data_IF_492120536432
#
_entry.id   IF_492120536432
#
_cell.length_a   1.000
_cell.length_b   1.000
_cell.length_c   1.000
_cell.angle_alpha   90.00
_cell.angle_beta   90.00
_cell.angle_gamma   90.00
#
_symmetry.space_group_name_H-M   'P 1'
#
loop_
_entity.id
_entity.type
_entity.pdbx_description
1 polymer ?
#
# COMPACT_ATOMS: atom_id res chain seq x y z
N UNK A 1 -81.62 -10.65 -31.29
CA UNK A 1 -80.41 -10.45 -31.07
C UNK A 1 -79.76 -9.63 -31.84
N UNK A 2 -79.17 -8.65 -31.81
CA UNK A 2 -78.47 -7.35 -32.69
C UNK A 2 -77.54 -6.59 -32.52
N UNK A 3 -76.54 -7.26 -33.58
CA UNK A 3 -75.44 -5.89 -33.64
C UNK A 3 -74.33 -6.08 -32.31
N UNK A 4 -73.15 -6.15 -32.98
CA UNK A 4 -72.60 -6.19 -31.63
C UNK A 4 -70.62 -6.10 -32.57
N UNK A 5 -70.64 -5.93 -33.78
CA UNK A 5 -69.54 -5.54 -34.61
C UNK A 5 -69.30 -4.57 -35.36
N UNK A 6 -69.31 -2.99 -34.47
CA UNK A 6 -68.84 -1.93 -35.30
C UNK A 6 -68.22 -1.23 -33.56
N UNK A 7 -67.24 -1.40 -32.87
CA UNK A 7 -66.34 -1.10 -32.11
C UNK A 7 -65.04 -1.13 -32.38
N UNK A 8 -64.21 -0.27 -33.08
CA UNK A 8 -62.87 -0.34 -33.59
C UNK A 8 -61.98 1.08 -33.96
N UNK A 9 -63.34 2.22 -33.57
CA UNK A 9 -62.58 3.77 -34.07
C UNK A 9 -63.55 4.71 -33.26
N UNK A 10 -63.41 4.80 -32.03
CA UNK A 10 -63.48 5.95 -31.23
C UNK A 10 -62.91 5.81 -30.28
N UNK A 11 -61.72 5.93 -29.44
CA UNK A 11 -61.51 6.33 -28.02
C UNK A 11 -60.35 7.03 -27.48
N UNK A 12 -60.73 8.39 -28.66
CA UNK A 12 -60.26 9.56 -28.03
C UNK A 12 -61.30 10.37 -27.01
N UNK A 13 -61.33 10.65 -25.81
CA UNK A 13 -61.89 11.17 -24.42
C UNK A 13 -62.48 9.94 -23.85
N UNK A 14 -62.08 10.10 -22.62
CA UNK A 14 -62.80 9.25 -21.45
C UNK A 14 -61.91 8.95 -20.55
N UNK A 15 -60.52 9.89 -19.88
CA UNK A 15 -59.89 9.79 -19.19
C UNK A 15 -59.37 10.67 -18.78
N UNK A 16 -59.71 12.15 -18.68
CA UNK A 16 -59.38 12.96 -17.97
C UNK A 16 -60.09 12.67 -16.48
N UNK A 17 -59.53 13.21 -15.30
CA UNK A 17 -59.79 13.69 -14.14
C UNK A 17 -59.31 11.89 -13.23
N UNK A 18 -58.42 11.27 -13.09
CA UNK A 18 -57.90 10.37 -11.92
C UNK A 18 -56.76 10.16 -11.54
N UNK A 19 -56.02 11.35 -11.64
CA UNK A 19 -54.53 11.81 -10.84
C UNK A 19 -54.52 12.90 -10.19
N UNK A 20 -55.64 13.04 -9.54
CA UNK A 20 -55.71 14.06 -8.45
C UNK A 20 -56.05 12.80 -6.99
N UNK A 21 -54.84 12.16 -6.71
CA UNK A 21 -55.28 11.50 -5.35
C UNK A 21 -54.51 10.27 -4.74
N UNK A 22 -53.12 10.22 -5.68
CA UNK A 22 -52.43 9.53 -5.02
C UNK A 22 -51.32 10.08 -3.97
N UNK A 23 -51.76 10.37 -2.72
CA UNK A 23 -50.49 10.70 -1.97
C UNK A 23 -49.63 9.55 -1.51
N UNK A 24 -49.12 9.33 -1.86
CA UNK A 24 -47.83 8.21 -1.00
C UNK A 24 -46.41 9.14 -1.31
N UNK A 25 -46.11 10.01 -0.59
CA UNK A 25 -45.52 10.88 0.46
C UNK A 25 -45.88 11.00 1.79
N UNK A 26 -44.98 9.82 2.87
CA UNK A 26 -45.58 9.48 4.09
C UNK A 26 -45.96 11.10 4.62
N UNK A 27 -46.73 11.67 5.65
CA UNK A 27 -46.72 12.63 6.60
C UNK A 27 -45.33 13.10 7.46
N UNK A 28 -44.61 13.64 6.30
CA UNK A 28 -43.70 14.68 7.38
C UNK A 28 -43.71 16.20 7.24
N UNK A 29 -43.93 16.80 8.05
CA UNK A 29 -44.25 18.21 7.81
C UNK A 29 -43.36 18.83 7.32
N UNK A 30 -42.62 18.86 6.05
CA UNK A 30 -41.58 19.86 6.02
C UNK A 30 -41.90 21.20 6.09
N UNK A 31 -41.21 21.71 6.90
CA UNK A 31 -41.61 23.66 7.19
C UNK A 31 -40.66 23.98 6.38
N UNK A 32 -40.86 25.34 6.18
CA UNK A 32 -40.02 26.57 5.70
C UNK A 32 -38.71 26.78 5.86
N UNK A 33 -38.74 25.90 7.54
CA UNK A 33 -37.46 25.97 8.30
C UNK A 33 -36.55 25.04 7.93
N UNK A 34 -36.76 24.05 7.26
CA UNK A 34 -36.57 22.57 6.83
C UNK A 34 -35.97 22.67 5.14
N UNK A 35 -36.60 23.82 4.31
CA UNK A 35 -35.95 24.23 3.29
C UNK A 35 -34.08 24.42 3.08
N UNK A 36 -33.52 23.64 2.43
CA UNK A 36 -33.80 23.24 0.57
C UNK A 36 -34.22 21.91 0.88
N UNK A 37 -34.41 20.85 2.08
CA UNK A 37 -35.09 20.37 1.95
C UNK A 37 -36.33 19.54 1.65
N UNK A 38 -36.60 19.10 1.00
CA UNK A 38 -35.58 17.35 0.19
C UNK A 38 -35.50 17.65 -0.85
N UNK A 39 -35.12 18.93 -1.78
CA UNK A 39 -34.60 19.28 -3.09
C UNK A 39 -33.10 19.25 -3.22
N UNK A 40 -32.65 19.07 -1.89
CA UNK A 40 -31.35 18.93 -1.49
C UNK A 40 -31.00 18.30 -1.07
N UNK A 41 -30.25 17.52 -0.81
CA UNK A 41 -29.77 16.28 0.41
C UNK A 41 -27.94 16.24 0.14
N UNK A 42 -27.73 16.69 1.60
CA UNK A 42 -26.11 16.28 1.43
C UNK A 42 -25.22 16.92 0.13
N UNK A 43 -25.95 18.23 -0.09
CA UNK A 43 -25.27 19.39 -0.42
C UNK A 43 -25.49 19.20 -2.27
N UNK A 44 -26.28 17.76 -2.39
CA UNK A 44 -26.22 17.36 -3.80
C UNK A 44 -27.96 17.59 -4.17
N UNK A 45 -28.56 18.01 -5.30
CA UNK A 45 -29.91 18.10 -6.06
C UNK A 45 -30.02 16.56 -6.10
N UNK A 46 -31.32 16.47 -5.57
CA UNK A 46 -31.68 14.99 -5.74
C UNK A 46 -32.00 14.79 -7.54
N UNK A 47 -31.63 13.20 -7.39
CA UNK A 47 -31.50 12.22 -8.90
C UNK A 47 -33.15 12.99 -9.64
N UNK A 48 -34.00 13.17 -8.99
CA UNK A 48 -35.36 13.48 -9.26
C UNK A 48 -35.84 14.58 -9.36
N UNK A 49 -35.42 15.53 -8.96
CA UNK A 49 -35.44 16.92 -9.06
C UNK A 49 -35.31 17.41 -10.72
N UNK A 50 -36.92 17.46 -11.31
CA UNK A 50 -37.37 18.50 -12.33
C UNK A 50 -38.08 19.70 -12.11
N UNK A 51 -37.63 20.50 -12.40
CA UNK A 51 -38.36 21.66 -12.65
C UNK A 51 -39.33 22.32 -13.95
N UNK A 52 -40.19 21.68 -14.02
CA UNK A 52 -41.65 21.75 -14.69
C UNK A 52 -41.99 23.69 -15.16
N UNK A 53 -41.58 24.33 -16.63
CA UNK A 53 -42.55 25.01 -17.23
C UNK A 53 -43.68 24.94 -18.13
N UNK A 54 -44.87 25.08 -18.04
CA UNK A 54 -45.99 25.19 -19.04
C UNK A 54 -45.29 25.33 -20.09
N UNK A 55 -46.14 25.29 -21.46
CA UNK A 55 -45.68 25.23 -22.73
C UNK A 55 -46.25 26.74 -23.19
N UNK A 56 -47.37 27.26 -22.08
CA UNK A 56 -48.05 28.80 -22.26
C UNK A 56 -47.57 29.67 -20.98
N UNK A 57 -46.84 29.18 -20.77
CA UNK A 57 -46.16 29.61 -19.43
C UNK A 57 -45.60 31.35 -19.97
N UNK A 58 -45.85 32.36 -19.06
CA UNK A 58 -45.76 33.58 -19.08
C UNK A 58 -43.88 33.70 -19.12
N UNK A 59 -43.23 35.08 -19.77
CA UNK A 59 -42.13 35.11 -19.22
C UNK A 59 -42.01 35.21 -18.28
N UNK A 60 -42.80 35.82 -17.50
CA UNK A 60 -42.23 36.02 -16.06
C UNK A 60 -41.97 34.27 -15.28
N UNK A 61 -42.95 33.60 -15.25
CA UNK A 61 -42.81 32.17 -14.84
C UNK A 61 -41.34 31.34 -15.62
N UNK A 62 -41.09 31.61 -16.41
CA UNK A 62 -39.52 31.20 -17.16
C UNK A 62 -38.44 31.83 -16.48
N UNK A 63 -38.72 33.25 -16.03
CA UNK A 63 -37.56 33.77 -15.19
C UNK A 63 -37.34 33.77 -13.79
N UNK A 64 -38.29 33.39 -13.02
CA UNK A 64 -38.97 33.12 -11.95
C UNK A 64 -38.52 31.73 -11.26
N UNK A 65 -38.32 30.67 -12.58
CA UNK A 65 -37.84 28.77 -12.37
C UNK A 65 -35.82 29.49 -12.79
N UNK A 66 -35.79 30.13 -13.07
CA UNK A 66 -34.50 30.74 -13.07
C UNK A 66 -33.71 31.02 -11.80
N UNK A 67 -34.34 31.73 -11.11
CA UNK A 67 -34.46 32.41 -9.58
C UNK A 67 -34.18 31.55 -8.72
N UNK A 68 -35.43 30.18 -9.00
CA UNK A 68 -35.38 28.85 -8.26
C UNK A 68 -33.84 28.25 -8.35
N UNK A 69 -33.86 27.75 -9.33
CA UNK A 69 -32.61 27.03 -10.06
C UNK A 69 -31.49 28.26 -9.36
N UNK A 70 -30.94 29.25 -9.58
CA UNK A 70 -29.73 29.82 -9.04
C UNK A 70 -29.99 29.28 -7.32
N UNK A 71 -31.37 29.69 -7.12
CA UNK A 71 -31.21 29.52 -5.30
C UNK A 71 -30.90 28.32 -5.17
N UNK A 72 -31.48 26.67 -5.60
CA UNK A 72 -31.19 25.88 -5.20
C UNK A 72 -29.82 25.43 -5.66
N UNK A 73 -29.08 25.67 -6.15
CA UNK A 73 -27.34 25.45 -6.48
C UNK A 73 -26.86 26.38 -5.65
N UNK A 74 -27.13 28.01 -5.25
CA UNK A 74 -26.20 28.29 -4.14
C UNK A 74 -26.47 27.73 -2.43
N UNK A 75 -27.36 26.73 -2.39
CA UNK A 75 -27.44 26.09 -1.25
C UNK A 75 -27.36 24.65 -1.54
N UNK A 76 -26.64 23.96 -2.21
CA UNK A 76 -26.34 23.15 -2.93
C UNK A 76 -24.84 22.77 -2.52
N UNK A 77 -24.07 23.57 -1.53
CA UNK A 77 -22.66 23.42 -1.15
C UNK A 77 -22.72 22.11 -0.58
N UNK A 78 -21.91 21.33 -0.49
CA UNK A 78 -21.04 20.09 0.32
C UNK A 78 -20.26 20.54 1.20
N UNK A 79 -20.16 20.86 2.72
CA UNK A 79 -19.40 21.22 2.96
C UNK A 79 -18.11 20.00 3.55
N UNK A 80 -17.05 20.25 2.85
CA UNK A 80 -15.79 19.45 2.72
C UNK A 80 -15.41 19.55 4.45
N UNK A 81 -15.46 18.27 5.10
CA UNK A 81 -14.33 18.61 6.50
C UNK A 81 -13.17 19.01 5.92
N UNK A 82 -12.71 20.29 6.48
CA UNK A 82 -11.25 20.58 6.46
C UNK A 82 -10.66 19.42 7.02
N UNK A 83 -9.89 18.73 6.76
CA UNK A 83 -9.18 17.52 7.05
C UNK A 83 -7.76 18.29 8.15
N UNK A 84 -8.24 18.22 9.42
CA UNK A 84 -6.91 18.91 9.96
C UNK A 84 -5.88 19.13 9.24
N UNK A 85 -5.55 20.60 9.78
CA UNK A 85 -3.87 21.05 9.23
C UNK A 85 -2.76 20.19 9.57
N UNK A 86 -2.68 18.48 9.86
CA UNK A 86 -1.78 17.50 9.71
C UNK A 86 -1.25 17.87 8.37
N UNK A 87 -0.04 17.60 7.84
CA UNK A 87 0.05 17.84 6.07
C UNK A 87 -0.65 16.50 5.89
N UNK A 88 -0.79 16.68 4.72
CA UNK A 88 -1.40 15.52 3.65
C UNK A 88 0.24 14.88 3.51
N UNK A 89 -0.18 13.97 4.48
CA UNK A 89 0.77 12.54 4.63
C UNK A 89 0.82 11.52 3.22
N UNK A 90 1.42 11.70 2.97
CA UNK A 90 1.57 10.52 1.13
C UNK A 90 0.80 9.75 1.41
N UNK A 91 -0.02 9.09 0.93
CA UNK A 91 -0.66 7.88 0.82
C UNK A 91 0.51 7.10 0.78
N UNK A 92 1.43 6.33 1.77
CA UNK A 92 2.19 5.69 1.47
C UNK A 92 1.97 4.14 1.40
N UNK A 93 1.94 3.52 0.26
CA UNK A 93 1.18 2.04 0.34
C UNK A 93 2.34 1.01 0.66
N UNK A 94 2.23 -0.25 1.33
CA UNK A 94 2.98 -1.22 2.09
C UNK A 94 3.56 -0.93 3.62
N UNK A 95 4.80 -1.36 3.39
CA UNK A 95 5.64 -1.66 4.52
C UNK A 95 6.54 -0.13 4.60
N UNK A 96 6.50 0.89 5.69
CA UNK A 96 6.55 1.73 5.72
C UNK A 96 7.66 2.40 7.49
N UNK A 97 8.64 2.82 7.10
CA UNK A 97 8.74 3.82 8.60
C UNK A 97 9.14 5.17 8.19
N UNK A 98 8.37 6.34 9.21
CA UNK A 98 8.75 7.93 9.70
C UNK A 98 10.24 8.18 10.17
N UNK A 99 10.99 8.77 8.85
CA UNK A 99 12.29 9.58 9.26
C UNK A 99 12.22 10.81 10.08
N UNK A 100 12.22 10.67 11.62
CA UNK A 100 11.72 11.68 12.37
C UNK A 100 10.53 11.35 13.66
N UNK A 101 9.94 12.64 14.27
CA UNK A 101 9.76 12.32 15.61
C UNK A 101 8.56 13.33 15.69
N UNK A 102 7.70 13.68 15.71
CA UNK A 102 7.20 15.23 16.91
C UNK A 102 8.07 16.04 17.47
N UNK A 103 8.97 15.62 17.84
CA UNK A 103 9.82 16.54 18.32
C UNK A 103 11.21 16.31 17.55
N UNK A 104 11.49 16.02 17.24
CA UNK A 104 12.83 15.60 15.98
C UNK A 104 12.43 15.60 14.75
N UNK A 105 11.78 16.51 13.94
CA UNK A 105 11.87 16.13 12.19
C UNK A 105 13.11 16.99 11.53
N UNK A 106 13.03 16.29 10.19
CA UNK A 106 14.24 15.66 9.36
C UNK A 106 14.37 17.26 8.77
N UNK A 107 15.25 17.79 9.23
CA UNK A 107 15.66 19.63 8.68
C UNK A 107 16.92 19.90 7.65
N UNK A 108 16.95 20.89 7.11
CA UNK A 108 17.70 21.09 5.86
C UNK A 108 19.07 20.94 6.50
N UNK A 109 20.05 20.14 5.47
CA UNK A 109 21.50 20.04 5.93
C UNK A 109 21.45 18.77 6.88
N UNK A 110 20.32 18.35 7.83
CA UNK A 110 20.62 17.51 8.63
C UNK A 110 20.65 16.05 7.88
N UNK A 111 21.45 14.71 8.28
CA UNK A 111 21.45 13.64 8.02
C UNK A 111 20.14 12.65 8.34
N UNK A 112 20.17 11.64 7.85
CA UNK A 112 19.11 10.61 8.02
C UNK A 112 19.35 10.05 9.61
N UNK A 113 20.45 9.60 9.71
CA UNK A 113 21.41 8.67 11.15
C UNK A 113 21.33 9.70 12.18
N UNK A 114 21.13 11.03 11.57
CA UNK A 114 21.38 12.29 12.99
C UNK A 114 19.99 12.14 13.61
N UNK A 115 18.72 12.25 12.83
CA UNK A 115 17.25 11.45 13.10
C UNK A 115 17.07 10.16 13.79
N UNK A 116 17.70 9.72 12.77
CA UNK A 116 17.21 7.87 13.43
C UNK A 116 18.13 7.03 12.50
N UNK A 117 18.76 6.46 13.54
CA UNK A 117 20.60 6.07 13.41
C UNK A 117 20.27 4.62 13.34
N UNK A 118 19.05 4.10 13.18
CA UNK A 118 18.87 2.47 12.95
C UNK A 118 16.91 2.25 12.87
N UNK A 119 17.13 1.25 11.67
CA UNK A 119 15.54 0.67 11.69
C UNK A 119 15.30 -0.72 11.88
N UNK A 120 14.74 -1.29 12.64
CA UNK A 120 14.93 -2.91 13.08
C UNK A 120 13.28 -3.41 12.86
N UNK A 121 13.11 -4.65 13.14
CA UNK A 121 11.94 -5.20 13.06
C UNK A 121 10.65 -5.01 13.70
N UNK A 122 11.06 -3.93 14.59
CA UNK A 122 9.90 -3.02 15.11
C UNK A 122 9.08 -1.94 14.13
N UNK A 123 9.89 -1.75 13.20
CA UNK A 123 9.78 -0.43 12.48
C UNK A 123 9.01 -1.18 10.96
N UNK A 124 9.64 -2.09 10.11
CA UNK A 124 9.96 -2.77 9.28
C UNK A 124 9.83 -4.37 9.50
N UNK A 125 8.63 -4.82 8.72
CA UNK A 125 8.35 -5.90 8.83
C UNK A 125 9.36 -6.58 7.96
N UNK A 126 9.83 -6.42 7.07
CA UNK A 126 10.48 -7.50 6.12
C UNK A 126 11.98 -7.30 7.14
N UNK A 127 12.13 -6.66 7.83
CA UNK A 127 13.39 -7.06 9.02
C UNK A 127 13.29 -7.64 9.95
N UNK A 128 12.24 -8.71 9.99
CA UNK A 128 11.99 -9.48 10.71
C UNK A 128 13.27 -10.82 11.27
N UNK A 129 12.96 -10.22 12.54
CA UNK A 129 14.21 -11.28 12.82
C UNK A 129 13.51 -12.67 12.50
N UNK A 130 14.51 -14.19 13.47
CA UNK A 130 14.24 -15.33 13.68
C UNK A 130 14.72 -15.95 13.96
N UNK A 131 14.69 -17.48 14.57
CA UNK A 131 15.69 -18.23 14.76
C UNK A 131 16.16 -19.40 13.75
N UNK A 132 17.51 -19.67 13.78
CA UNK A 132 18.07 -20.67 12.96
C UNK A 132 18.65 -21.89 14.27
N UNK A 133 17.70 -23.06 14.40
CA UNK A 133 18.29 -24.12 14.76
C UNK A 133 19.55 -24.97 14.38
N UNK A 134 20.03 -25.41 14.99
CA UNK A 134 21.19 -26.46 14.41
C UNK A 134 21.81 -27.52 15.71
N UNK A 135 22.24 -28.60 14.93
CA UNK A 135 22.84 -29.96 15.59
C UNK A 135 23.87 -29.43 17.22
N UNK A 136 24.25 -28.17 17.42
CA UNK A 136 24.93 -27.72 18.12
C UNK A 136 24.24 -26.57 19.35
N UNK A 137 22.59 -26.41 19.04
CA UNK A 137 21.83 -25.34 19.39
C UNK A 137 20.79 -24.34 18.58
N UNK A 138 19.76 -23.40 19.30
CA UNK A 138 19.38 -22.72 18.32
C UNK A 138 19.89 -21.13 18.61
N UNK A 139 20.27 -20.54 18.06
CA UNK A 139 20.21 -19.08 18.18
C UNK A 139 19.31 -18.30 16.87
N UNK A 140 19.63 -16.78 17.65
CA UNK A 140 18.55 -15.92 17.53
C UNK A 140 19.21 -15.31 16.09
N UNK A 141 18.85 -14.71 15.53
CA UNK A 141 19.03 -13.03 14.40
C UNK A 141 18.20 -12.29 14.27
N UNK A 142 18.38 -11.29 14.02
CA UNK A 142 18.35 -10.22 13.94
C UNK A 142 18.52 -9.44 12.73
N UNK A 143 18.02 -8.60 11.70
CA UNK A 143 18.52 -7.53 10.86
C UNK A 143 18.22 -6.34 11.28
N UNK A 144 18.86 -5.09 10.80
CA UNK A 144 18.99 -3.59 10.87
C UNK A 144 19.17 -3.09 9.74
N UNK A 145 18.91 -1.77 9.57
CA UNK A 145 19.22 -1.32 8.84
C UNK A 145 20.13 -0.25 9.64
N UNK A 146 21.37 0.15 9.28
CA UNK A 146 21.92 1.65 10.03
C UNK A 146 22.20 2.54 9.17
N UNK A 147 21.98 3.59 9.61
CA UNK A 147 22.52 5.00 9.03
C UNK A 147 24.05 5.43 9.26
N UNK A 148 25.09 4.87 8.86
CA UNK A 148 26.68 5.41 9.51
C UNK A 148 26.94 6.69 8.96
N UNK A 149 25.97 7.77 9.47
CA UNK A 149 26.69 9.14 9.19
C UNK A 149 27.66 9.67 10.00
N UNK A 150 28.62 9.90 9.65
CA UNK A 150 29.34 11.41 10.04
C UNK A 150 29.04 12.66 10.08
N UNK A 151 29.47 13.26 10.91
CA UNK A 151 29.37 14.94 10.99
C UNK A 151 29.47 15.96 9.67
N UNK A 152 30.86 15.05 8.90
CA UNK A 152 30.76 15.81 7.31
C UNK A 152 30.10 14.93 6.26
N UNK A 153 29.61 14.28 6.92
CA UNK A 153 28.45 13.45 5.76
C UNK A 153 27.78 14.69 4.65
N UNK A 154 28.02 14.76 3.10
CA UNK A 154 27.44 15.54 2.29
C UNK A 154 26.15 14.77 1.67
N UNK A 155 26.03 13.58 2.13
CA UNK A 155 25.04 12.61 1.72
C UNK A 155 23.95 12.21 2.79
N UNK A 156 22.86 11.69 1.94
CA UNK A 156 21.67 11.44 3.17
C UNK A 156 21.20 12.27 3.75
N UNK A 157 21.12 13.93 3.52
CA UNK A 157 20.11 14.57 4.33
C UNK A 157 19.55 15.24 3.23
N UNK A 158 18.58 16.22 3.83
CA UNK A 158 17.65 17.17 3.06
C UNK A 158 18.63 18.54 2.51
N UNK A 159 18.40 19.18 1.19
CA UNK A 159 19.18 20.09 0.62
C UNK A 159 17.68 20.71 0.09
N UNK A 160 17.68 22.41 -0.03
CA UNK A 160 17.46 23.15 -0.41
C UNK A 160 18.11 23.61 -1.97
N UNK A 161 17.31 22.67 -3.23
CA UNK A 161 18.34 22.75 -4.40
C UNK A 161 17.04 23.42 -5.44
N UNK A 162 17.58 23.55 -7.20
CA UNK A 162 16.58 22.77 -7.95
C UNK A 162 17.01 21.63 -8.52
N UNK A 163 15.91 20.80 -9.26
CA UNK A 163 16.15 19.44 -9.50
C UNK A 163 16.37 19.97 -11.46
N UNK A 164 16.33 18.85 -12.15
CA UNK A 164 16.45 19.03 -13.57
C UNK A 164 15.42 19.07 -14.13
N UNK A 165 14.05 19.52 -13.81
CA UNK A 165 12.79 19.94 -14.19
C UNK A 165 12.69 21.78 -13.44
N UNK A 166 13.29 22.48 -13.30
CA UNK A 166 13.20 23.76 -12.82
C UNK A 166 12.48 23.82 -11.51
N UNK A 167 12.13 22.68 -10.82
CA UNK A 167 11.49 22.63 -9.45
C UNK A 167 12.66 23.20 -8.53
N UNK A 168 12.61 23.99 -7.73
CA UNK A 168 12.77 24.70 -6.28
C UNK A 168 12.27 24.12 -5.20
N UNK A 169 12.89 23.19 -4.35
CA UNK A 169 12.20 23.14 -2.87
C UNK A 169 13.20 21.90 -2.04
N UNK A 170 12.63 21.47 -1.45
CA UNK A 170 13.59 20.25 -0.53
C UNK A 170 13.43 19.23 -1.09
N UNK A 171 14.90 18.65 -0.93
CA UNK A 171 15.31 16.83 -1.20
C UNK A 171 15.70 16.55 -0.71
N UNK A 172 15.61 15.07 -0.49
CA UNK A 172 16.27 14.02 0.26
C UNK A 172 17.44 13.98 -0.87
N UNK A 173 18.62 14.10 -0.50
CA UNK A 173 20.18 14.07 -1.32
C UNK A 173 21.11 13.19 -0.85
N UNK A 174 21.46 11.92 -1.83
CA UNK A 174 22.35 11.53 -1.92
C UNK A 174 23.56 11.27 -2.86
N UNK A 175 24.52 11.04 -2.90
CA UNK A 175 25.51 11.51 -3.03
C UNK A 175 25.81 10.40 -4.36
N UNK A 176 25.80 10.52 -5.48
CA UNK A 176 26.29 9.45 -6.19
C UNK A 176 27.65 8.21 -5.67
N UNK A 177 27.39 7.33 -5.58
CA UNK A 177 28.66 6.54 -5.54
C UNK A 177 29.04 6.13 -3.58
N UNK A 178 27.91 7.15 -2.77
CA UNK A 178 28.01 7.39 -1.69
C UNK A 178 27.27 5.94 -0.56
N UNK A 179 27.38 5.18 -0.13
CA UNK A 179 26.75 4.47 0.91
C UNK A 179 25.44 4.74 1.32
N UNK A 180 24.37 4.57 1.15
CA UNK A 180 23.15 5.01 2.02
C UNK A 180 22.93 4.64 3.50
N UNK A 181 23.11 3.13 3.34
CA UNK A 181 22.78 2.52 4.48
C UNK A 181 23.50 1.22 4.66
N UNK A 182 24.20 0.72 5.95
CA UNK A 182 24.54 -0.66 6.23
C UNK A 182 23.35 -1.41 6.24
N UNK A 183 23.42 -2.56 5.99
CA UNK A 183 22.11 -3.67 5.77
C UNK A 183 22.92 -4.57 7.19
N UNK A 184 22.45 -5.11 8.11
CA UNK A 184 23.44 -6.11 8.71
C UNK A 184 22.30 -7.37 9.19
N UNK A 185 22.47 -8.90 8.93
CA UNK A 185 22.01 -9.37 9.85
C UNK A 185 22.99 -10.15 10.95
N UNK A 186 22.50 -10.38 12.36
CA UNK A 186 23.08 -10.43 13.21
C UNK A 186 22.79 -11.81 13.76
N UNK A 187 23.11 -12.57 14.44
CA UNK A 187 23.38 -14.00 15.11
C UNK A 187 23.81 -13.29 16.48
N UNK A 188 22.55 -13.15 17.34
CA UNK A 188 23.13 -12.76 19.07
C UNK A 188 23.58 -13.72 19.62
N UNK A 189 23.74 -15.27 19.46
CA UNK A 189 24.33 -15.41 20.42
C UNK A 189 26.03 -16.62 19.57
N UNK A 190 25.74 -15.93 18.52
CA UNK A 190 26.78 -16.36 17.40
C UNK A 190 26.49 -18.24 16.87
N UNK A 191 26.69 -18.15 15.39
CA UNK A 191 25.63 -19.23 15.07
C UNK A 191 27.57 -20.38 14.46
N UNK A 192 27.04 -21.57 15.01
CA UNK A 192 27.66 -22.51 15.64
C UNK A 192 27.31 -23.74 15.11
N UNK A 193 28.48 -24.00 14.28
CA UNK A 193 27.91 -25.73 13.31
C UNK A 193 30.09 -26.48 13.75
N UNK A 194 29.11 -27.60 13.57
CA UNK A 194 30.94 -28.86 14.02
C UNK A 194 31.48 -28.68 11.91
N UNK A 195 32.45 -28.59 12.17
CA UNK A 195 33.65 -28.42 10.76
C UNK A 195 33.93 -29.89 10.60
N UNK A 196 33.67 -30.42 9.19
CA UNK A 196 33.97 -31.77 8.82
C UNK A 196 34.72 -31.28 7.70
N UNK A 197 36.20 -31.60 7.57
CA UNK A 197 37.55 -31.55 6.68
C UNK A 197 36.91 -31.73 5.31
N UNK A 198 37.20 -31.16 4.38
CA UNK A 198 36.88 -31.56 2.80
C UNK A 198 38.43 -31.47 2.25
N UNK A 199 39.25 -30.81 2.76
CA UNK A 199 40.39 -31.13 2.20
C UNK A 199 41.89 -30.37 3.60
N UNK A 200 42.67 -30.23 2.98
CA UNK A 200 44.05 -29.85 3.91
C UNK A 200 43.39 -28.27 4.55
N UNK A 201 42.51 -27.25 3.52
CA UNK A 201 42.39 -25.77 3.82
C UNK A 201 40.95 -25.32 3.61
N UNK A 202 40.14 -26.28 4.19
CA UNK A 202 38.42 -25.89 3.73
C UNK A 202 38.00 -27.20 4.77
N UNK A 203 36.94 -26.52 5.25
CA UNK A 203 35.89 -27.51 6.01
C UNK A 203 34.56 -27.17 5.79
N UNK A 204 33.65 -28.21 5.78
CA UNK A 204 32.40 -27.75 5.20
C UNK A 204 31.62 -27.55 7.06
N UNK A 205 30.65 -26.96 6.86
CA UNK A 205 30.00 -26.16 8.01
C UNK A 205 28.70 -26.93 8.10
N UNK A 206 28.58 -28.52 8.17
CA UNK A 206 27.42 -29.47 8.31
C UNK A 206 26.28 -29.08 8.66
N UNK A 207 26.40 -28.78 10.26
CA UNK A 207 25.20 -28.20 10.18
C UNK A 207 24.18 -26.94 10.31
N UNK A 208 25.09 -26.06 9.61
CA UNK A 208 24.24 -24.91 8.83
C UNK A 208 23.66 -25.62 7.48
N UNK A 209 23.93 -26.91 6.35
CA UNK A 209 23.11 -26.90 5.21
C UNK A 209 21.63 -27.37 6.21
N UNK A 210 20.79 -27.01 5.00
CA UNK A 210 19.21 -27.28 5.16
C UNK A 210 18.47 -26.56 5.98
N UNK A 211 19.60 -25.36 6.65
CA UNK A 211 18.63 -24.48 7.21
C UNK A 211 18.20 -23.60 6.57
N UNK A 212 16.78 -22.95 7.27
CA UNK A 212 16.51 -21.50 6.67
C UNK A 212 16.68 -20.64 7.50
N UNK A 213 16.62 -19.58 6.65
CA UNK A 213 16.90 -18.21 7.36
C UNK A 213 16.24 -17.12 6.25
N UNK A 214 15.48 -16.25 7.04
CA UNK A 214 14.79 -15.11 6.04
C UNK A 214 15.80 -13.48 5.83
N UNK A 215 15.88 -13.44 5.13
CA UNK A 215 16.82 -12.19 4.50
C UNK A 215 15.85 -11.07 3.85
N UNK A 216 15.97 -9.94 4.44
CA UNK A 216 14.90 -9.12 3.88
C UNK A 216 13.64 -9.25 3.32
N UNK A 217 12.50 -9.99 4.07
CA UNK A 217 11.09 -11.00 3.88
C UNK A 217 11.17 -11.90 3.08
N UNK A 218 12.21 -12.54 2.65
CA UNK A 218 12.71 -13.76 1.53
C UNK A 218 12.99 -14.68 2.47
N UNK A 219 12.41 -16.04 2.39
CA UNK A 219 13.48 -17.00 2.79
C UNK A 219 14.57 -17.40 2.12
N UNK A 220 15.48 -18.33 2.95
CA UNK A 220 16.31 -18.66 1.80
C UNK A 220 17.13 -20.16 2.74
N UNK A 221 16.94 -20.64 2.00
CA UNK A 221 18.10 -22.40 2.41
C UNK A 221 19.33 -21.45 2.16
N UNK A 222 20.14 -22.79 2.94
CA UNK A 222 21.67 -22.86 3.34
C UNK A 222 21.64 -24.43 2.35
N UNK A 223 22.29 -24.61 0.92
CA UNK A 223 22.73 -25.01 0.63
C UNK A 223 24.45 -25.64 0.68
N UNK A 224 25.31 -24.69 0.99
CA UNK A 224 26.75 -25.16 0.94
C UNK A 224 27.54 -24.00 2.52
N UNK A 225 27.94 -24.58 2.77
CA UNK A 225 28.60 -23.34 4.15
C UNK A 225 29.92 -24.50 4.25
N UNK A 226 31.26 -22.85 3.69
CA UNK A 226 32.23 -23.98 3.99
C UNK A 226 33.04 -22.42 4.89
N UNK A 227 33.86 -22.83 5.68
CA UNK A 227 35.20 -22.08 5.94
C UNK A 227 36.80 -22.31 5.41
N UNK A 228 37.08 -21.47 4.41
CA UNK A 228 38.54 -21.87 4.33
C UNK A 228 39.38 -21.23 5.11
N UNK A 229 40.57 -21.91 5.21
CA UNK A 229 41.49 -21.95 6.75
C UNK A 229 42.61 -21.52 6.29
N UNK A 230 42.80 -21.44 4.22
CA UNK A 230 43.93 -21.10 3.97
C UNK A 230 44.73 -19.38 4.15
N UNK A 231 43.36 -18.75 4.72
CA UNK A 231 43.96 -17.27 4.78
C UNK A 231 44.08 -17.11 6.28
N UNK A 232 44.68 -16.11 6.79
CA UNK A 232 44.74 -15.66 7.91
C UNK A 232 43.17 -14.88 8.06
N UNK A 233 42.79 -15.29 9.60
CA UNK A 233 41.56 -15.15 10.34
C UNK A 233 40.35 -16.10 9.61
N UNK A 234 40.45 -17.27 8.47
CA UNK A 234 39.57 -17.85 8.02
C UNK A 234 38.42 -17.10 6.96
N UNK A 235 38.47 -17.88 6.13
CA UNK A 235 37.18 -16.91 5.63
C UNK A 235 35.27 -17.89 5.69
N UNK A 236 34.66 -17.43 5.67
CA UNK A 236 32.91 -18.53 5.75
C UNK A 236 32.80 -18.07 4.54
N UNK A 237 32.24 -18.98 3.92
CA UNK A 237 31.48 -18.52 2.70
C UNK A 237 30.23 -19.44 2.69
N UNK A 238 28.93 -18.68 2.98
CA UNK A 238 27.46 -19.46 2.50
C UNK A 238 26.96 -19.42 1.51
N UNK A 239 26.26 -20.94 0.89
CA UNK A 239 25.75 -20.48 -0.30
C UNK A 239 24.31 -20.25 0.09
N UNK A 240 23.25 -19.58 -0.24
CA UNK A 240 22.05 -19.71 -0.29
C UNK A 240 21.64 -19.80 -1.37
N UNK A 241 19.88 -20.63 -1.45
CA UNK A 241 18.76 -20.62 -2.23
C UNK A 241 18.29 -19.72 -1.99
N UNK A 242 17.62 -19.00 -2.59
CA UNK A 242 16.66 -18.59 -2.51
C UNK A 242 15.41 -18.57 -3.60
N UNK A 243 14.08 -18.59 -3.36
CA UNK A 243 13.13 -18.77 -4.19
C UNK A 243 11.50 -18.81 -3.47
N UNK A 244 10.41 -19.20 -3.96
CA UNK A 244 8.89 -19.14 -3.78
C UNK A 244 8.91 -20.92 -3.62
N UNK A 245 9.42 -21.32 -4.09
CA UNK A 245 9.81 -23.50 -4.31
C UNK A 245 11.06 -24.02 -4.28
N UNK A 246 11.30 -24.94 -3.23
CA UNK A 246 12.77 -25.52 -3.30
C UNK A 246 11.85 -27.02 -2.90
N UNK A 247 12.67 -27.90 -3.50
CA UNK A 247 12.85 -29.28 -2.89
C UNK A 247 13.54 -30.23 -3.00
N UNK A 248 14.03 -30.89 -1.97
CA UNK A 248 14.98 -31.97 -2.18
C UNK A 248 14.31 -33.00 -2.93
N UNK A 249 15.38 -33.52 -3.77
CA UNK A 249 14.97 -35.09 -4.54
C UNK A 249 15.87 -36.05 -4.36
N UNK A 250 15.85 -37.60 -4.06
CA UNK A 250 16.74 -38.34 -4.55
C UNK A 250 16.80 -38.76 -5.30
N UNK A 251 17.88 -39.69 -6.21
CA UNK A 251 17.74 -40.25 -7.06
C UNK A 251 16.49 -40.89 -7.20
N UNK A 252 16.26 -40.89 -8.54
CA UNK A 252 14.73 -41.87 -9.34
C UNK A 252 13.15 -41.30 -8.46
N UNK A 253 13.68 -40.15 -7.75
CA UNK A 253 12.87 -39.28 -7.22
C UNK A 253 12.13 -38.16 -7.58
N UNK A 254 10.82 -37.78 -8.20
CA UNK A 254 10.04 -37.34 -9.01
C UNK A 254 9.23 -36.26 -8.09
N UNK A 255 9.63 -34.87 -8.11
CA UNK A 255 8.87 -33.82 -7.62
C UNK A 255 8.14 -32.90 -8.40
N UNK A 256 6.86 -32.28 -7.99
CA UNK A 256 6.26 -31.40 -9.03
C UNK A 256 6.44 -29.91 -7.91
N UNK A 257 6.45 -29.28 -9.00
CA UNK A 257 6.62 -27.65 -8.41
C UNK A 257 6.08 -26.88 -8.98
N UNK A 258 5.29 -25.78 -8.25
CA UNK A 258 4.66 -24.82 -8.96
C UNK A 258 5.35 -23.58 -8.74
N UNK A 259 5.91 -22.91 -9.98
CA UNK A 259 5.95 -21.68 -10.37
C UNK A 259 5.16 -20.74 -10.44
N UNK A 260 5.07 -19.45 -9.67
CA UNK A 260 4.25 -18.97 -10.74
C UNK A 260 2.74 -19.87 -11.11
N UNK A 261 2.12 -19.45 -11.73
CA UNK A 261 0.84 -20.32 -13.32
C UNK A 261 1.56 -21.28 -13.75
N UNK A 262 2.50 -21.67 -13.53
CA UNK A 262 3.39 -23.01 -14.32
C UNK A 262 3.85 -24.26 -12.85
N UNK A 263 3.57 -25.25 -13.91
CA UNK A 263 4.33 -26.42 -13.36
C UNK A 263 5.35 -27.01 -13.88
N UNK A 264 6.37 -27.38 -13.25
CA UNK A 264 7.40 -27.70 -13.47
C UNK A 264 7.71 -29.60 -12.66
N UNK A 265 7.85 -30.50 -13.71
CA UNK A 265 7.86 -32.14 -13.02
C UNK A 265 9.14 -32.26 -13.09
N UNK A 266 10.08 -32.07 -12.07
CA UNK A 266 11.69 -32.75 -11.80
C UNK A 266 11.92 -34.20 -11.17
N UNK A 267 12.60 -34.33 -12.02
CA UNK A 267 13.52 -35.78 -11.40
C UNK A 267 14.61 -35.91 -11.72
N UNK A 268 15.74 -36.16 -10.85
CA UNK A 268 16.95 -36.49 -10.98
C UNK A 268 16.98 -38.01 -11.18
N UNK A 269 17.83 -38.51 -12.12
CA UNK A 269 18.12 -39.03 -13.30
C UNK A 269 19.26 -39.70 -12.61
#
# INVERSE_FOLDING_TARGET
MKVLKQFKKVLALGAACSLIGATIFGAHAITLADYPAPFITDGTPKDNLVLVVGDDATASDVVSMGNIISSLQQLAVKEEEIQSLKPKKAKIEGDYVEIGSPTNLLEINETIGEIRSSISEFDLGFLKGGSISTNRGVTKYAQYIQFNDSSTDTSKKVIFTEDNFDNVGDFLYFASGEQIFDWTLQFEEGLQSATSNTNSSTAQLNHLIDREINILGTPYTVVDAIVDTSVANGRVRITLLGGQTYGQLGENQEETFNYGDETYKVQIM
#
